data_IF_704011544335
#
_entry.id   IF_704011544335
#
_cell.length_a   1.000
_cell.length_b   1.000
_cell.length_c   1.000
_cell.angle_alpha   90.00
_cell.angle_beta   90.00
_cell.angle_gamma   90.00
#
_symmetry.space_group_name_H-M   'P 1'
#
loop_
_entity.id
_entity.type
_entity.pdbx_description
1 polymer ?
2 non-polymer ?
3 water ?
#
# COMPACT_ATOMS: atom_id res chain seq x y z
N UNK A 3 1.13 16.55 -17.30
CA UNK A 3 -0.35 16.73 -17.17
C UNK A 3 -0.73 17.17 -15.75
N UNK A 4 -0.23 16.44 -14.76
CA UNK A 4 -0.52 16.69 -13.35
C UNK A 4 0.75 16.83 -12.53
N UNK A 5 0.63 17.50 -11.38
CA UNK A 5 1.77 17.68 -10.48
C UNK A 5 1.43 17.02 -9.14
N UNK A 6 0.30 16.33 -9.09
CA UNK A 6 -0.16 15.66 -7.87
C UNK A 6 0.80 14.57 -7.39
N UNK A 7 0.91 14.44 -6.08
CA UNK A 7 1.82 13.46 -5.48
C UNK A 7 1.34 12.02 -5.58
N UNK A 8 0.04 11.82 -5.44
CA UNK A 8 -0.54 10.48 -5.42
C UNK A 8 -1.74 10.26 -6.34
N UNK A 9 -2.06 8.99 -6.61
CA UNK A 9 -3.19 8.68 -7.48
C UNK A 9 -4.50 9.02 -6.81
N UNK A 10 -5.60 8.81 -7.56
CA UNK A 10 -6.92 9.12 -7.05
C UNK A 10 -7.35 10.56 -7.25
N UNK A 11 -6.59 11.30 -8.07
CA UNK A 11 -6.87 12.72 -8.30
C UNK A 11 -7.97 12.98 -9.30
N UNK A 12 -9.13 12.42 -9.01
CA UNK A 12 -10.26 12.59 -9.93
C UNK A 12 -10.74 14.02 -10.03
N UNK A 13 -10.64 14.81 -8.96
CA UNK A 13 -11.10 16.20 -9.04
C UNK A 13 -10.22 16.99 -10.01
N UNK A 14 -8.91 16.84 -9.90
CA UNK A 14 -7.97 17.53 -10.77
C UNK A 14 -8.15 17.07 -12.23
N UNK A 15 -8.30 15.78 -12.44
CA UNK A 15 -8.46 15.26 -13.78
C UNK A 15 -9.77 15.74 -14.41
N UNK A 16 -10.84 15.76 -13.62
CA UNK A 16 -12.13 16.20 -14.12
C UNK A 16 -12.02 17.65 -14.54
N UNK A 17 -11.26 18.45 -13.83
CA UNK A 17 -11.13 19.86 -14.19
C UNK A 17 -10.44 20.04 -15.53
N UNK A 18 -9.52 19.15 -15.90
CA UNK A 18 -8.82 19.24 -17.16
C UNK A 18 -9.82 18.97 -18.30
N UNK A 19 -10.72 18.02 -18.09
CA UNK A 19 -11.72 17.69 -19.12
C UNK A 19 -12.92 18.60 -19.07
N UNK A 20 -13.14 19.25 -17.94
CA UNK A 20 -14.30 20.11 -17.81
C UNK A 20 -15.55 19.32 -17.53
N UNK A 21 -15.42 18.17 -16.86
CA UNK A 21 -16.58 17.34 -16.51
C UNK A 21 -16.64 17.07 -15.01
N UNK A 22 -17.59 16.25 -14.59
CA UNK A 22 -17.74 15.94 -13.17
C UNK A 22 -16.81 14.80 -12.78
N UNK A 23 -16.20 14.90 -11.59
CA UNK A 23 -15.28 13.84 -11.14
C UNK A 23 -15.92 12.46 -11.08
N UNK A 24 -17.22 12.38 -10.84
CA UNK A 24 -17.86 11.07 -10.76
C UNK A 24 -18.06 10.41 -12.12
N UNK A 25 -17.70 11.11 -13.20
CA UNK A 25 -17.83 10.56 -14.54
C UNK A 25 -16.54 9.88 -14.98
N UNK A 26 -15.49 9.99 -14.18
CA UNK A 26 -14.22 9.33 -14.51
C UNK A 26 -14.17 7.89 -14.00
N UNK A 27 -13.53 7.03 -14.78
CA UNK A 27 -13.30 5.63 -14.38
C UNK A 27 -11.83 5.70 -13.91
N UNK A 28 -11.64 5.60 -12.59
CA UNK A 28 -10.33 5.75 -12.00
C UNK A 28 -9.53 4.48 -11.85
N UNK A 29 -8.44 4.41 -12.59
CA UNK A 29 -7.48 3.30 -12.53
C UNK A 29 -6.18 3.77 -11.87
N UNK A 30 -6.21 4.93 -11.21
CA UNK A 30 -5.01 5.49 -10.61
C UNK A 30 -4.86 5.28 -9.09
N UNK A 31 -5.88 4.76 -8.46
CA UNK A 31 -5.89 4.47 -7.03
C UNK A 31 -6.23 3.01 -7.06
N UNK A 32 -5.65 2.26 -6.18
CA UNK A 32 -5.89 0.82 -6.23
C UNK A 32 -6.80 0.36 -5.12
N UNK A 33 -8.08 0.62 -5.31
CA UNK A 33 -9.05 0.23 -4.32
C UNK A 33 -9.90 -0.92 -4.85
N UNK A 34 -10.15 -1.90 -3.99
CA UNK A 34 -10.98 -3.06 -4.32
C UNK A 34 -12.21 -2.48 -5.04
N UNK A 35 -12.54 -2.97 -6.25
CA UNK A 35 -13.70 -2.44 -7.01
C UNK A 35 -15.05 -3.04 -6.69
N UNK A 36 -15.12 -3.97 -5.76
CA UNK A 36 -16.38 -4.65 -5.45
C UNK A 36 -17.42 -3.91 -4.65
N UNK A 37 -17.19 -2.63 -4.36
CA UNK A 37 -18.18 -1.88 -3.61
C UNK A 37 -17.75 -1.63 -2.19
N UNK A 38 -18.54 -2.08 -1.22
CA UNK A 38 -18.22 -1.92 0.19
C UNK A 38 -18.63 -3.20 0.94
N UNK A 39 -17.82 -3.66 1.90
CA UNK A 39 -18.17 -4.88 2.66
C UNK A 39 -19.51 -4.71 3.36
N UNK A 40 -20.31 -5.77 3.38
CA UNK A 40 -21.62 -5.73 4.04
C UNK A 40 -21.44 -5.51 5.54
N UNK A 41 -20.38 -6.09 6.11
CA UNK A 41 -20.13 -5.93 7.55
C UNK A 41 -19.91 -4.47 7.89
N UNK A 42 -19.29 -3.73 6.97
CA UNK A 42 -19.00 -2.33 7.22
C UNK A 42 -20.21 -1.42 7.03
N UNK A 43 -20.93 -1.59 5.93
CA UNK A 43 -22.07 -0.72 5.68
C UNK A 43 -23.10 -0.79 6.80
N UNK A 44 -23.45 -2.00 7.20
CA UNK A 44 -24.43 -2.20 8.26
C UNK A 44 -23.97 -1.57 9.56
N UNK A 45 -22.74 -1.87 9.98
CA UNK A 45 -22.20 -1.35 11.22
C UNK A 45 -22.25 0.19 11.28
N UNK A 46 -21.78 0.83 10.22
CA UNK A 46 -21.78 2.29 10.20
C UNK A 46 -23.19 2.86 10.27
N UNK A 47 -24.10 2.31 9.49
CA UNK A 47 -25.47 2.79 9.49
C UNK A 47 -26.16 2.60 10.85
N UNK A 48 -26.02 1.42 11.42
CA UNK A 48 -26.69 1.14 12.70
C UNK A 48 -26.04 1.77 13.92
N UNK A 49 -24.87 2.38 13.77
CA UNK A 49 -24.19 2.94 14.93
C UNK A 49 -23.68 4.36 14.67
N UNK A 50 -24.29 5.05 13.73
CA UNK A 50 -23.86 6.39 13.38
C UNK A 50 -23.77 7.35 14.56
N UNK A 51 -24.67 7.19 15.53
CA UNK A 51 -24.67 8.10 16.68
C UNK A 51 -23.41 8.03 17.52
N UNK A 52 -22.57 7.01 17.28
CA UNK A 52 -21.36 6.94 18.07
C UNK A 52 -20.43 8.13 17.77
N UNK A 53 -20.69 8.88 16.70
CA UNK A 53 -19.83 10.03 16.43
C UNK A 53 -20.06 11.16 17.42
N UNK A 54 -21.10 11.05 18.23
CA UNK A 54 -21.39 12.08 19.23
C UNK A 54 -20.45 12.04 20.43
N UNK A 55 -19.58 11.02 20.48
CA UNK A 55 -18.61 10.89 21.57
C UNK A 55 -17.21 10.71 21.00
N UNK A 56 -16.21 11.09 21.79
CA UNK A 56 -14.83 10.83 21.38
C UNK A 56 -14.61 9.32 21.33
N UNK A 57 -13.72 8.86 20.46
CA UNK A 57 -13.43 7.43 20.40
C UNK A 57 -12.65 7.17 21.71
N UNK A 58 -12.60 5.92 22.14
CA UNK A 58 -11.80 5.51 23.31
C UNK A 58 -10.34 5.88 22.94
N UNK A 59 -9.70 6.75 23.72
CA UNK A 59 -8.34 7.18 23.42
C UNK A 59 -7.34 6.04 23.35
N UNK A 60 -7.65 4.94 24.03
CA UNK A 60 -6.78 3.76 24.04
C UNK A 60 -7.15 2.74 22.97
N UNK A 61 -8.32 2.91 22.34
CA UNK A 61 -8.79 2.01 21.29
C UNK A 61 -8.69 0.55 21.68
N UNK A 62 -9.11 0.27 22.91
CA UNK A 62 -8.99 -1.11 23.37
C UNK A 62 -9.73 -2.12 22.50
N UNK A 63 -11.00 -1.87 22.20
CA UNK A 63 -11.77 -2.80 21.40
C UNK A 63 -11.20 -3.00 20.00
N UNK A 64 -10.78 -1.90 19.38
CA UNK A 64 -10.26 -2.00 18.04
C UNK A 64 -8.97 -2.81 18.02
N UNK A 65 -8.07 -2.50 18.95
CA UNK A 65 -6.81 -3.22 18.99
C UNK A 65 -7.01 -4.71 19.37
N UNK A 66 -7.99 -5.01 20.23
CA UNK A 66 -8.28 -6.39 20.60
C UNK A 66 -8.79 -7.13 19.35
N UNK A 67 -9.61 -6.46 18.53
CA UNK A 67 -10.13 -7.11 17.32
C UNK A 67 -9.00 -7.42 16.34
N UNK A 68 -8.08 -6.46 16.14
CA UNK A 68 -6.99 -6.66 15.21
C UNK A 68 -6.06 -7.73 15.79
N UNK A 69 -5.85 -7.70 17.11
CA UNK A 69 -4.97 -8.68 17.79
C UNK A 69 -5.53 -10.10 17.72
N UNK A 70 -6.84 -10.24 17.92
CA UNK A 70 -7.45 -11.57 17.86
C UNK A 70 -7.33 -12.12 16.44
N UNK A 71 -7.45 -11.23 15.45
CA UNK A 71 -7.33 -11.64 14.07
C UNK A 71 -5.95 -12.23 13.77
N UNK A 72 -4.90 -11.60 14.28
CA UNK A 72 -3.53 -12.06 14.05
C UNK A 72 -3.02 -12.99 15.14
N UNK A 73 -3.83 -13.18 16.17
CA UNK A 73 -3.47 -14.00 17.31
C UNK A 73 -2.15 -13.56 17.96
N UNK A 74 -2.06 -12.25 18.23
CA UNK A 74 -0.91 -11.67 18.91
C UNK A 74 -1.47 -10.81 20.04
N UNK A 75 -0.62 -10.41 20.98
CA UNK A 75 -1.06 -9.56 22.10
C UNK A 75 -1.52 -8.22 21.53
N UNK A 76 -2.53 -7.63 22.16
CA UNK A 76 -3.06 -6.34 21.69
C UNK A 76 -2.03 -5.22 21.83
N UNK A 77 -1.09 -5.33 22.78
CA UNK A 77 -0.08 -4.31 22.97
C UNK A 77 0.89 -4.25 21.82
N UNK A 78 0.85 -5.22 20.91
CA UNK A 78 1.75 -5.20 19.73
C UNK A 78 1.15 -4.38 18.60
N UNK A 79 -0.08 -3.88 18.77
CA UNK A 79 -0.75 -3.19 17.69
C UNK A 79 -1.15 -1.75 18.00
N UNK A 80 -0.91 -0.86 17.04
CA UNK A 80 -1.35 0.52 17.16
C UNK A 80 -2.03 0.92 15.84
N UNK A 81 -3.34 1.10 15.89
CA UNK A 81 -4.07 1.51 14.70
C UNK A 81 -3.74 2.97 14.38
N UNK A 82 -3.82 3.30 13.09
CA UNK A 82 -3.57 4.68 12.67
C UNK A 82 -4.66 5.13 11.71
N UNK A 83 -4.72 6.45 11.54
CA UNK A 83 -5.64 7.18 10.63
C UNK A 83 -5.07 6.96 9.21
N UNK A 84 -5.33 5.74 8.70
CA UNK A 84 -4.73 5.24 7.52
C UNK A 84 -3.37 4.63 7.84
N UNK A 85 -2.92 3.66 7.04
CA UNK A 85 -1.57 3.17 7.22
C UNK A 85 -0.61 4.34 7.00
N UNK A 86 -1.03 5.37 6.26
CA UNK A 86 -0.16 6.53 6.05
C UNK A 86 0.20 7.11 7.42
N UNK A 87 -0.73 7.17 8.37
CA UNK A 87 -0.36 7.67 9.68
C UNK A 87 0.64 6.73 10.34
N UNK A 88 0.44 5.42 10.20
CA UNK A 88 1.36 4.45 10.80
C UNK A 88 2.78 4.66 10.29
N UNK A 89 2.95 5.03 9.02
CA UNK A 89 4.26 5.33 8.46
C UNK A 89 4.89 6.53 9.18
N UNK A 90 4.13 7.61 9.36
CA UNK A 90 4.67 8.76 10.07
C UNK A 90 4.92 8.43 11.52
N UNK A 91 4.05 7.65 12.13
CA UNK A 91 4.28 7.26 13.51
C UNK A 91 5.55 6.44 13.67
N UNK A 92 5.76 5.44 12.81
CA UNK A 92 6.94 4.60 13.02
C UNK A 92 8.22 5.41 12.74
N UNK A 93 8.20 6.31 11.76
CA UNK A 93 9.38 7.12 11.48
C UNK A 93 9.67 8.04 12.65
N UNK A 94 8.67 8.71 13.18
CA UNK A 94 8.90 9.64 14.29
C UNK A 94 9.23 8.91 15.58
N UNK A 95 8.65 7.74 15.82
CA UNK A 95 8.89 6.99 17.03
C UNK A 95 10.24 6.32 17.03
N UNK A 96 10.75 5.96 15.85
CA UNK A 96 12.08 5.34 15.77
C UNK A 96 13.15 6.42 15.66
N UNK A 97 12.77 7.61 15.20
CA UNK A 97 13.73 8.72 15.06
C UNK A 97 15.09 8.27 14.54
N UNK A 98 15.10 7.61 13.39
CA UNK A 98 16.38 7.16 12.84
C UNK A 98 17.29 8.32 12.47
N UNK A 99 18.60 8.10 12.64
CA UNK A 99 19.60 9.05 12.22
C UNK A 99 19.97 8.78 10.75
N UNK A 100 20.00 7.49 10.39
CA UNK A 100 20.32 7.02 9.05
C UNK A 100 19.31 5.93 8.72
N UNK A 101 18.70 6.02 7.54
CA UNK A 101 17.71 5.02 7.12
C UNK A 101 17.86 4.75 5.65
N UNK A 102 17.47 3.55 5.24
CA UNK A 102 17.53 3.19 3.83
C UNK A 102 16.12 2.90 3.33
N UNK A 103 15.81 3.46 2.18
CA UNK A 103 14.55 3.19 1.49
C UNK A 103 14.91 2.55 0.16
N UNK A 104 13.93 1.92 -0.49
CA UNK A 104 14.15 1.22 -1.75
C UNK A 104 13.36 1.95 -2.82
N UNK A 105 14.00 2.33 -3.90
CA UNK A 105 13.30 3.08 -4.95
C UNK A 105 13.26 2.30 -6.24
N UNK A 106 12.16 2.40 -6.99
CA UNK A 106 10.97 3.23 -6.70
C UNK A 106 10.11 2.66 -5.57
N UNK A 107 9.47 3.56 -4.83
CA UNK A 107 8.61 3.19 -3.73
C UNK A 107 7.69 4.34 -3.34
N UNK A 108 6.76 4.07 -2.45
CA UNK A 108 5.78 5.05 -2.00
C UNK A 108 6.48 6.29 -1.45
N UNK A 109 6.06 7.47 -1.87
CA UNK A 109 6.74 8.70 -1.50
C UNK A 109 6.73 9.07 -0.04
N UNK A 110 5.72 8.61 0.69
CA UNK A 110 5.63 9.04 2.07
C UNK A 110 6.70 8.52 3.02
N UNK A 111 7.42 7.44 2.69
CA UNK A 111 8.48 7.00 3.59
C UNK A 111 9.53 8.11 3.69
N UNK A 112 9.97 8.61 2.53
CA UNK A 112 10.96 9.66 2.49
C UNK A 112 10.46 10.94 3.12
N UNK A 113 9.19 11.27 2.92
CA UNK A 113 8.66 12.49 3.53
C UNK A 113 8.65 12.39 5.04
N UNK A 114 8.23 11.24 5.57
CA UNK A 114 8.20 11.04 7.00
C UNK A 114 9.62 11.08 7.59
N UNK A 115 10.56 10.44 6.92
CA UNK A 115 11.94 10.42 7.41
C UNK A 115 12.54 11.80 7.38
N UNK A 116 12.28 12.58 6.33
CA UNK A 116 12.82 13.93 6.24
C UNK A 116 12.26 14.80 7.36
N UNK A 117 10.97 14.65 7.66
CA UNK A 117 10.34 15.44 8.71
C UNK A 117 10.96 15.13 10.07
N UNK A 118 11.49 13.92 10.23
CA UNK A 118 12.12 13.53 11.49
C UNK A 118 13.62 13.81 11.50
N UNK A 119 14.13 14.43 10.42
CA UNK A 119 15.54 14.80 10.31
C UNK A 119 16.56 13.72 9.90
N UNK A 120 16.11 12.61 9.38
CA UNK A 120 16.97 11.49 9.03
C UNK A 120 17.83 11.61 7.76
N UNK A 121 19.03 11.03 7.77
CA UNK A 121 19.88 10.96 6.57
C UNK A 121 19.29 9.77 5.81
N UNK A 122 18.86 10.01 4.57
CA UNK A 122 18.20 8.95 3.78
C UNK A 122 19.10 8.40 2.70
N UNK A 123 19.28 7.08 2.71
CA UNK A 123 20.06 6.38 1.72
C UNK A 123 19.09 5.60 0.86
N UNK A 124 19.35 5.57 -0.45
CA UNK A 124 18.48 4.86 -1.37
C UNK A 124 19.11 3.64 -1.97
N UNK A 125 18.39 2.53 -1.91
CA UNK A 125 18.82 1.30 -2.57
C UNK A 125 17.99 1.34 -3.85
N UNK A 126 18.66 1.39 -4.99
CA UNK A 126 17.99 1.46 -6.27
C UNK A 126 17.66 0.13 -6.90
N UNK A 127 16.37 -0.13 -7.10
CA UNK A 127 15.97 -1.33 -7.81
C UNK A 127 16.43 -1.11 -9.24
N UNK A 128 16.63 -2.20 -9.97
CA UNK A 128 17.10 -2.10 -11.36
C UNK A 128 16.17 -2.68 -12.40
N UNK A 129 16.08 -1.97 -13.51
CA UNK A 129 15.25 -2.46 -14.62
C UNK A 129 15.81 -3.81 -15.09
N UNK A 130 17.13 -4.01 -15.01
CA UNK A 130 17.75 -5.27 -15.43
C UNK A 130 17.32 -6.47 -14.59
N UNK A 131 16.78 -6.21 -13.40
CA UNK A 131 16.29 -7.26 -12.52
C UNK A 131 14.74 -7.31 -12.60
N UNK A 132 14.18 -6.67 -13.62
CA UNK A 132 12.72 -6.62 -13.73
C UNK A 132 12.12 -5.81 -12.58
N UNK A 133 12.94 -4.95 -11.97
CA UNK A 133 12.54 -4.10 -10.82
C UNK A 133 12.27 -4.89 -9.53
N UNK A 134 12.66 -6.17 -9.49
CA UNK A 134 12.47 -6.99 -8.31
C UNK A 134 13.63 -6.70 -7.36
N UNK A 135 13.36 -6.82 -6.06
CA UNK A 135 14.39 -6.63 -5.05
C UNK A 135 15.26 -7.89 -5.06
N UNK A 136 16.59 -7.72 -5.03
CA UNK A 136 17.49 -8.86 -5.04
C UNK A 136 18.43 -8.91 -3.84
N UNK A 137 19.17 -10.00 -3.73
CA UNK A 137 20.09 -10.16 -2.62
C UNK A 137 21.29 -9.22 -2.66
N UNK A 138 21.43 -8.43 -3.72
CA UNK A 138 22.51 -7.45 -3.78
C UNK A 138 22.32 -6.42 -2.66
N UNK A 139 21.09 -6.23 -2.16
CA UNK A 139 20.91 -5.28 -1.07
C UNK A 139 21.59 -5.71 0.23
N UNK A 140 21.83 -7.01 0.44
CA UNK A 140 22.42 -7.43 1.70
C UNK A 140 23.76 -6.75 2.02
N UNK A 141 24.65 -6.67 1.03
CA UNK A 141 25.96 -6.06 1.23
C UNK A 141 25.86 -4.57 1.52
N UNK A 142 24.76 -3.95 1.09
CA UNK A 142 24.54 -2.53 1.30
C UNK A 142 24.06 -2.23 2.72
N UNK A 143 23.71 -3.26 3.48
CA UNK A 143 23.25 -3.02 4.84
C UNK A 143 24.48 -2.94 5.72
N UNK A 144 24.58 -1.82 6.40
CA UNK A 144 25.73 -1.56 7.25
C UNK A 144 25.31 -1.30 8.69
N UNK A 145 26.24 -1.51 9.63
CA UNK A 145 25.95 -1.30 11.05
C UNK A 145 25.45 0.11 11.39
N UNK A 146 25.84 1.12 10.62
CA UNK A 146 25.38 2.45 10.96
C UNK A 146 23.93 2.76 10.57
N UNK A 147 23.27 1.84 9.88
CA UNK A 147 21.88 2.06 9.54
C UNK A 147 20.96 1.83 10.75
N UNK A 148 19.99 2.72 10.93
CA UNK A 148 19.02 2.54 12.01
C UNK A 148 17.74 1.83 11.54
N UNK A 149 17.37 2.07 10.28
CA UNK A 149 16.17 1.45 9.73
C UNK A 149 16.29 1.19 8.25
N UNK A 150 15.52 0.17 7.81
CA UNK A 150 15.40 -0.21 6.39
C UNK A 150 13.90 -0.38 6.14
N UNK A 151 13.38 0.29 5.11
CA UNK A 151 11.96 0.21 4.71
C UNK A 151 11.84 -0.56 3.42
N UNK A 152 11.07 -1.65 3.48
CA UNK A 152 10.78 -2.46 2.29
C UNK A 152 9.27 -2.52 2.12
N UNK A 153 8.81 -2.61 0.88
CA UNK A 153 7.36 -2.68 0.61
C UNK A 153 7.12 -4.06 -0.01
N UNK A 154 6.19 -4.79 0.58
CA UNK A 154 5.96 -6.19 0.22
C UNK A 154 4.47 -6.51 0.08
N UNK A 155 3.93 -6.49 -1.17
CA UNK A 155 4.58 -6.24 -2.45
C UNK A 155 4.84 -4.75 -2.65
N UNK A 156 5.75 -4.44 -3.56
CA UNK A 156 6.14 -3.05 -3.79
C UNK A 156 5.13 -2.22 -4.55
N UNK A 157 5.07 -0.93 -4.25
CA UNK A 157 4.23 0.06 -4.94
C UNK A 157 5.35 0.86 -5.59
N UNK A 158 5.34 1.05 -6.91
CA UNK A 158 4.36 0.66 -7.93
C UNK A 158 4.54 -0.62 -8.73
N UNK A 159 5.60 -1.36 -8.47
CA UNK A 159 5.89 -2.51 -9.30
C UNK A 159 4.97 -3.71 -9.10
N UNK A 160 4.37 -3.83 -7.92
CA UNK A 160 3.52 -4.98 -7.63
C UNK A 160 4.29 -6.27 -7.30
N UNK A 161 5.60 -6.20 -7.29
CA UNK A 161 6.40 -7.41 -7.05
C UNK A 161 6.63 -7.71 -5.58
N UNK A 162 6.49 -8.98 -5.21
CA UNK A 162 6.73 -9.40 -3.85
C UNK A 162 8.14 -9.99 -3.77
N UNK A 163 9.01 -9.44 -2.89
CA UNK A 163 10.35 -10.03 -2.82
C UNK A 163 10.19 -11.47 -2.36
N UNK A 164 11.12 -12.33 -2.79
CA UNK A 164 11.07 -13.73 -2.39
C UNK A 164 11.13 -13.87 -0.87
N UNK A 165 10.40 -14.82 -0.33
CA UNK A 165 10.38 -15.02 1.10
C UNK A 165 11.77 -15.32 1.68
N UNK A 166 12.55 -16.22 1.05
CA UNK A 166 13.87 -16.47 1.63
C UNK A 166 14.76 -15.23 1.63
N UNK A 167 14.54 -14.31 0.67
CA UNK A 167 15.34 -13.10 0.61
C UNK A 167 14.89 -12.20 1.78
N UNK A 168 13.59 -12.10 2.01
CA UNK A 168 13.11 -11.27 3.12
C UNK A 168 13.64 -11.85 4.45
N UNK A 169 13.68 -13.18 4.56
CA UNK A 169 14.18 -13.79 5.77
C UNK A 169 15.66 -13.47 5.93
N UNK A 170 16.42 -13.52 4.84
CA UNK A 170 17.85 -13.21 4.93
C UNK A 170 18.05 -11.76 5.33
N UNK A 171 17.23 -10.87 4.78
CA UNK A 171 17.33 -9.45 5.15
C UNK A 171 16.96 -9.27 6.63
N UNK A 172 15.88 -9.89 7.08
CA UNK A 172 15.49 -9.78 8.48
C UNK A 172 16.62 -10.27 9.39
N UNK A 173 17.25 -11.37 9.03
CA UNK A 173 18.33 -11.90 9.87
C UNK A 173 19.54 -10.99 9.87
N UNK A 174 19.88 -10.41 8.73
CA UNK A 174 21.01 -9.51 8.69
C UNK A 174 20.70 -8.26 9.52
N UNK A 175 19.47 -7.75 9.39
CA UNK A 175 19.09 -6.58 10.18
C UNK A 175 19.16 -6.91 11.67
N UNK A 176 18.77 -8.12 12.07
CA UNK A 176 18.83 -8.50 13.48
C UNK A 176 20.28 -8.41 13.96
N UNK A 177 21.19 -8.96 13.17
CA UNK A 177 22.62 -8.99 13.53
C UNK A 177 23.24 -7.61 13.58
N UNK A 178 22.81 -6.73 12.70
CA UNK A 178 23.34 -5.38 12.62
C UNK A 178 22.54 -4.35 13.42
N UNK A 179 21.52 -4.80 14.13
CA UNK A 179 20.67 -3.91 14.93
C UNK A 179 20.00 -2.84 14.07
N UNK A 180 19.41 -3.29 12.96
CA UNK A 180 18.68 -2.40 12.06
C UNK A 180 17.20 -2.71 12.19
N UNK A 181 16.36 -1.70 12.37
CA UNK A 181 14.91 -1.94 12.41
C UNK A 181 14.47 -2.17 10.96
N UNK A 182 13.70 -3.24 10.75
CA UNK A 182 13.19 -3.61 9.43
C UNK A 182 11.72 -3.29 9.42
N UNK A 183 11.33 -2.37 8.55
CA UNK A 183 9.92 -1.96 8.45
C UNK A 183 9.38 -2.54 7.15
N UNK A 184 8.37 -3.40 7.26
CA UNK A 184 7.76 -4.07 6.10
C UNK A 184 6.38 -3.49 5.84
N UNK A 185 6.23 -2.85 4.69
CA UNK A 185 4.94 -2.29 4.29
C UNK A 185 4.10 -3.37 3.59
N UNK A 186 3.17 -3.94 4.35
CA UNK A 186 2.30 -5.01 3.83
C UNK A 186 0.92 -4.46 3.43
N UNK A 187 0.86 -3.19 3.03
CA UNK A 187 -0.42 -2.59 2.65
C UNK A 187 -1.25 -3.41 1.67
N UNK A 188 -0.59 -4.08 0.73
CA UNK A 188 -1.29 -4.85 -0.30
C UNK A 188 -1.23 -6.34 -0.12
N UNK A 189 -0.68 -6.83 0.98
CA UNK A 189 -0.49 -8.26 1.10
C UNK A 189 -1.80 -9.05 1.23
N UNK A 190 -2.88 -8.39 1.67
CA UNK A 190 -4.17 -9.08 1.82
C UNK A 190 -4.64 -9.65 0.51
N UNK A 191 -4.25 -9.03 -0.60
CA UNK A 191 -4.68 -9.51 -1.92
C UNK A 191 -3.99 -10.79 -2.40
N UNK A 192 -2.94 -11.21 -1.70
CA UNK A 192 -2.17 -12.42 -2.06
C UNK A 192 -2.49 -13.43 -0.97
N UNK A 193 -3.59 -14.20 -1.13
CA UNK A 193 -4.08 -15.21 -0.16
C UNK A 193 -3.12 -16.21 0.48
N UNK A 194 -2.17 -16.71 -0.30
CA UNK A 194 -1.25 -17.68 0.23
C UNK A 194 -0.03 -17.06 0.93
N UNK A 195 -0.04 -15.74 1.08
CA UNK A 195 1.08 -15.05 1.73
C UNK A 195 0.70 -14.66 3.13
N UNK A 196 1.47 -15.12 4.12
CA UNK A 196 1.17 -14.78 5.48
C UNK A 196 1.85 -13.48 5.92
N UNK A 197 2.90 -13.06 5.21
CA UNK A 197 3.59 -11.87 5.67
C UNK A 197 4.40 -12.23 6.91
N UNK A 198 4.87 -11.20 7.60
CA UNK A 198 5.72 -11.39 8.76
C UNK A 198 5.10 -11.27 10.14
N UNK A 199 3.83 -10.91 10.25
CA UNK A 199 3.27 -10.84 11.59
C UNK A 199 3.42 -12.15 12.40
N UNK A 200 3.32 -13.33 11.76
CA UNK A 200 3.46 -14.57 12.54
C UNK A 200 4.87 -14.81 13.07
N UNK A 201 5.85 -14.02 12.60
CA UNK A 201 7.24 -14.18 13.02
C UNK A 201 7.77 -13.08 13.95
N UNK A 202 6.89 -12.20 14.40
CA UNK A 202 7.34 -11.10 15.25
C UNK A 202 7.72 -11.46 16.67
N UNK A 203 7.17 -12.54 17.19
CA UNK A 203 7.45 -12.91 18.58
C UNK A 203 8.93 -12.93 18.90
N UNK A 204 9.75 -13.51 18.02
CA UNK A 204 11.18 -13.56 18.31
C UNK A 204 11.98 -12.57 17.51
N UNK A 205 11.32 -11.51 17.05
CA UNK A 205 12.02 -10.53 16.24
C UNK A 205 11.51 -9.13 16.51
N UNK A 206 11.89 -8.54 17.65
CA UNK A 206 11.44 -7.20 18.04
C UNK A 206 11.95 -6.07 17.16
N UNK A 207 12.87 -6.37 16.25
CA UNK A 207 13.41 -5.35 15.35
C UNK A 207 12.56 -5.19 14.08
N UNK A 208 11.54 -6.07 13.91
CA UNK A 208 10.70 -6.01 12.71
C UNK A 208 9.39 -5.29 13.01
N UNK A 209 9.00 -4.43 12.08
CA UNK A 209 7.76 -3.64 12.21
C UNK A 209 6.94 -3.92 10.96
N UNK A 210 5.69 -4.28 11.14
CA UNK A 210 4.82 -4.52 9.99
C UNK A 210 3.74 -3.46 9.93
N UNK A 211 3.55 -2.91 8.74
CA UNK A 211 2.52 -1.90 8.46
C UNK A 211 1.43 -2.59 7.67
N UNK A 212 0.19 -2.35 8.09
CA UNK A 212 -0.97 -2.90 7.43
C UNK A 212 -2.00 -1.82 7.12
N UNK A 213 -2.80 -2.06 6.09
CA UNK A 213 -3.87 -1.12 5.72
C UNK A 213 -5.15 -1.90 5.49
N UNK A 214 -6.27 -1.34 5.89
CA UNK A 214 -7.59 -1.95 5.56
C UNK A 214 -8.21 -1.19 4.41
N UNK A 215 -7.62 -0.08 3.97
CA UNK A 215 -8.33 0.74 2.98
C UNK A 215 -8.40 0.19 1.56
N UNK A 216 -7.33 -0.42 1.08
CA UNK A 216 -7.30 -0.96 -0.28
C UNK A 216 -8.19 -2.20 -0.39
N UNK A 217 -7.98 -3.14 0.51
CA UNK A 217 -8.72 -4.41 0.45
C UNK A 217 -10.19 -4.34 0.80
N UNK A 218 -10.55 -3.50 1.78
CA UNK A 218 -11.93 -3.38 2.24
C UNK A 218 -12.67 -2.17 1.68
N UNK A 219 -12.01 -1.45 0.76
CA UNK A 219 -12.61 -0.30 0.09
C UNK A 219 -13.11 0.78 1.04
N UNK A 220 -12.27 1.11 2.02
CA UNK A 220 -12.63 2.18 2.94
C UNK A 220 -11.55 3.26 3.02
N UNK A 221 -10.94 3.65 1.88
CA UNK A 221 -9.92 4.70 1.94
C UNK A 221 -10.43 6.03 2.46
N UNK A 222 -11.71 6.32 2.29
CA UNK A 222 -12.25 7.56 2.81
C UNK A 222 -12.43 7.54 4.31
N UNK A 223 -12.46 6.37 4.94
CA UNK A 223 -12.59 6.27 6.38
C UNK A 223 -11.26 6.41 7.11
N UNK A 224 -10.19 5.96 6.46
CA UNK A 224 -8.79 6.01 6.96
C UNK A 224 -8.51 5.00 8.09
N UNK A 225 -7.96 3.84 7.74
CA UNK A 225 -7.62 2.86 8.76
C UNK A 225 -6.48 1.97 8.33
N UNK A 226 -5.44 1.98 9.17
CA UNK A 226 -4.29 1.09 9.00
C UNK A 226 -3.77 0.75 10.39
N UNK A 227 -2.66 0.03 10.47
CA UNK A 227 -2.10 -0.26 11.80
C UNK A 227 -0.65 -0.70 11.70
N UNK A 228 0.02 -0.58 12.84
CA UNK A 228 1.43 -0.94 13.00
C UNK A 228 1.50 -2.13 13.98
N UNK A 229 2.39 -3.08 13.69
CA UNK A 229 2.55 -4.27 14.56
C UNK A 229 4.03 -4.49 14.87
N UNK A 230 4.33 -4.72 16.15
CA UNK A 230 5.71 -4.92 16.58
C UNK A 230 5.68 -5.51 18.00
N UNK A 231 6.66 -6.37 18.31
CA UNK A 231 6.68 -7.05 19.63
C UNK A 231 7.59 -6.48 20.71
N UNK A 232 8.17 -5.31 20.48
CA UNK A 232 9.04 -4.67 21.48
C UNK A 232 8.13 -3.87 22.40
N UNK A 233 8.02 -4.28 23.67
CA UNK A 233 7.13 -3.59 24.58
C UNK A 233 7.42 -2.11 24.72
N UNK A 234 8.67 -1.75 25.01
CA UNK A 234 9.02 -0.37 25.19
C UNK A 234 8.83 0.49 23.95
N UNK A 235 9.19 -0.06 22.80
CA UNK A 235 9.10 0.74 21.58
C UNK A 235 7.64 0.98 21.24
N UNK A 236 6.77 -0.03 21.36
CA UNK A 236 5.35 0.21 21.08
C UNK A 236 4.72 1.18 22.07
N UNK A 237 5.15 1.13 23.33
CA UNK A 237 4.62 2.09 24.29
C UNK A 237 5.00 3.52 23.84
N UNK A 238 6.23 3.66 23.35
CA UNK A 238 6.65 4.97 22.87
C UNK A 238 5.81 5.38 21.64
N UNK A 239 5.52 4.43 20.75
CA UNK A 239 4.70 4.75 19.57
C UNK A 239 3.32 5.28 19.98
N UNK A 240 2.72 4.72 21.02
CA UNK A 240 1.42 5.20 21.46
C UNK A 240 1.50 6.64 21.93
N UNK A 241 2.63 7.06 22.49
CA UNK A 241 2.78 8.45 22.93
C UNK A 241 3.08 9.37 21.76
N UNK A 242 3.79 8.87 20.75
CA UNK A 242 4.14 9.67 19.59
C UNK A 242 2.96 10.00 18.69
N UNK A 243 2.04 9.06 18.56
CA UNK A 243 0.90 9.31 17.69
C UNK A 243 -0.11 10.25 18.36
N UNK A 244 -0.66 11.16 17.58
CA UNK A 244 -1.63 12.12 18.12
C UNK A 244 -2.87 11.49 18.79
N UNK A 245 -3.37 12.08 19.90
CA UNK A 245 -4.56 11.52 20.54
C UNK A 245 -5.80 11.56 19.60
N UNK A 246 -6.64 10.51 19.71
CA UNK A 246 -7.92 10.40 18.98
C UNK A 246 -7.74 10.49 17.49
N UNK A 247 -6.64 9.95 16.97
CA UNK A 247 -6.41 10.10 15.54
C UNK A 247 -7.27 9.19 14.68
N UNK A 248 -7.74 8.08 15.26
CA UNK A 248 -8.59 7.16 14.51
C UNK A 248 -10.04 7.51 14.79
N UNK A 249 -10.80 7.80 13.74
CA UNK A 249 -12.17 8.20 14.00
C UNK A 249 -13.05 7.02 14.42
N UNK A 250 -14.18 7.32 15.04
CA UNK A 250 -15.03 6.27 15.56
C UNK A 250 -15.60 5.33 14.53
N UNK A 251 -15.90 5.85 13.34
CA UNK A 251 -16.47 5.00 12.28
C UNK A 251 -15.39 4.10 11.68
N UNK A 252 -14.16 4.64 11.52
CA UNK A 252 -13.08 3.81 11.05
C UNK A 252 -12.86 2.64 12.04
N UNK A 253 -12.91 2.92 13.35
CA UNK A 253 -12.69 1.86 14.36
C UNK A 253 -13.78 0.81 14.25
N UNK A 254 -15.04 1.23 14.09
CA UNK A 254 -16.14 0.28 13.94
C UNK A 254 -15.92 -0.60 12.70
N UNK A 255 -15.47 -0.02 11.59
CA UNK A 255 -15.22 -0.86 10.42
C UNK A 255 -14.06 -1.84 10.65
N UNK A 256 -13.01 -1.41 11.34
CA UNK A 256 -11.89 -2.29 11.62
C UNK A 256 -12.22 -3.42 12.59
N UNK A 257 -13.36 -3.30 13.24
CA UNK A 257 -13.78 -4.29 14.22
C UNK A 257 -14.57 -5.42 13.62
N UNK A 258 -15.05 -5.20 12.42
CA UNK A 258 -15.85 -6.22 11.77
C UNK A 258 -15.35 -6.67 10.41
N UNK A 259 -14.67 -5.80 9.71
CA UNK A 259 -14.20 -6.14 8.37
C UNK A 259 -13.33 -7.39 8.28
N UNK A 260 -12.42 -7.60 9.21
CA UNK A 260 -11.52 -8.77 9.14
C UNK A 260 -12.23 -10.12 9.28
N UNK A 261 -13.50 -10.07 9.67
CA UNK A 261 -14.34 -11.26 9.85
C UNK A 261 -15.37 -11.36 8.71
N UNK A 262 -15.20 -10.55 7.66
CA UNK A 262 -16.14 -10.58 6.54
C UNK A 262 -15.67 -11.58 5.49
N UNK A 263 -15.95 -12.86 5.74
CA UNK A 263 -15.55 -13.95 4.86
C UNK A 263 -16.10 -13.82 3.44
N UNK A 264 -17.35 -13.39 3.34
CA UNK A 264 -17.97 -13.22 2.03
C UNK A 264 -17.17 -12.24 1.18
N UNK A 265 -16.77 -11.11 1.77
CA UNK A 265 -16.00 -10.12 1.02
C UNK A 265 -14.63 -10.65 0.65
N UNK A 266 -13.94 -11.28 1.61
CA UNK A 266 -12.62 -11.81 1.32
C UNK A 266 -12.62 -12.82 0.18
N UNK A 267 -13.55 -13.77 0.26
CA UNK A 267 -13.65 -14.80 -0.77
C UNK A 267 -13.97 -14.22 -2.14
N UNK A 268 -14.90 -13.26 -2.17
CA UNK A 268 -15.27 -12.64 -3.44
C UNK A 268 -14.08 -11.88 -4.01
N UNK A 269 -13.28 -11.29 -3.12
CA UNK A 269 -12.14 -10.53 -3.57
C UNK A 269 -11.06 -11.44 -4.14
N UNK A 270 -10.72 -12.52 -3.44
CA UNK A 270 -9.67 -13.42 -3.97
C UNK A 270 -10.07 -14.12 -5.28
N UNK A 271 -11.34 -14.46 -5.39
CA UNK A 271 -11.83 -15.10 -6.60
C UNK A 271 -11.73 -14.12 -7.76
N UNK A 272 -12.20 -12.90 -7.52
CA UNK A 272 -12.13 -11.87 -8.53
C UNK A 272 -10.69 -11.62 -9.00
N UNK A 273 -9.76 -11.44 -8.06
CA UNK A 273 -8.40 -11.13 -8.46
C UNK A 273 -7.68 -12.27 -9.21
N UNK A 274 -7.89 -13.50 -8.76
CA UNK A 274 -7.29 -14.65 -9.40
C UNK A 274 -7.78 -14.78 -10.85
N UNK A 275 -9.08 -14.69 -11.06
CA UNK A 275 -9.67 -14.82 -12.39
C UNK A 275 -9.45 -13.61 -13.29
N UNK A 276 -10.00 -12.49 -12.86
CA UNK A 276 -9.90 -11.27 -13.65
C UNK A 276 -8.47 -10.73 -13.68
N UNK A 277 -7.74 -10.84 -12.56
CA UNK A 277 -6.38 -10.34 -12.55
C UNK A 277 -5.50 -10.98 -13.61
N UNK A 278 -5.57 -12.30 -13.73
CA UNK A 278 -4.78 -13.00 -14.73
C UNK A 278 -5.22 -12.64 -16.17
N UNK A 279 -6.52 -12.51 -16.39
CA UNK A 279 -7.01 -12.15 -17.72
C UNK A 279 -6.55 -10.78 -18.14
N UNK A 280 -6.62 -9.82 -17.21
CA UNK A 280 -6.22 -8.44 -17.50
C UNK A 280 -4.74 -8.37 -17.79
N UNK A 281 -3.93 -8.98 -16.94
CA UNK A 281 -2.48 -9.03 -17.17
C UNK A 281 -2.17 -9.64 -18.55
N UNK A 282 -2.79 -10.78 -18.84
CA UNK A 282 -2.54 -11.42 -20.13
C UNK A 282 -2.89 -10.51 -21.29
N UNK A 283 -4.03 -9.85 -21.21
CA UNK A 283 -4.45 -8.97 -22.28
C UNK A 283 -3.45 -7.84 -22.48
N UNK A 284 -3.03 -7.21 -21.38
CA UNK A 284 -2.08 -6.11 -21.49
C UNK A 284 -0.75 -6.54 -22.11
N UNK A 285 -0.30 -7.75 -21.75
CA UNK A 285 0.97 -8.27 -22.26
C UNK A 285 1.00 -8.42 -23.77
N UNK A 286 -0.18 -8.52 -24.38
CA UNK A 286 -0.20 -8.70 -25.85
C UNK A 286 0.07 -7.43 -26.62
N UNK A 287 -0.09 -6.27 -25.99
CA UNK A 287 0.05 -5.01 -26.71
C UNK A 287 1.44 -4.64 -27.07
N UNK A 288 1.62 -4.20 -28.32
CA UNK A 288 2.93 -3.82 -28.79
C UNK A 288 3.43 -2.59 -28.02
N UNK A 289 4.74 -2.47 -27.90
CA UNK A 289 5.32 -1.32 -27.21
C UNK A 289 5.11 -1.30 -25.70
N UNK A 290 4.37 -2.26 -25.17
CA UNK A 290 4.16 -2.32 -23.73
C UNK A 290 4.97 -3.43 -23.09
N UNK A 291 5.50 -3.15 -21.90
CA UNK A 291 6.18 -4.15 -21.10
C UNK A 291 5.31 -4.11 -19.85
N UNK A 292 4.85 -5.27 -19.39
CA UNK A 292 3.97 -5.34 -18.24
C UNK A 292 4.65 -6.16 -17.17
N UNK A 293 4.77 -5.64 -15.96
CA UNK A 293 5.43 -6.39 -14.89
C UNK A 293 4.39 -7.24 -14.19
N UNK A 294 4.79 -8.42 -13.71
CA UNK A 294 3.85 -9.32 -13.06
C UNK A 294 3.46 -8.99 -11.67
N UNK A 295 2.58 -7.99 -11.55
CA UNK A 295 2.13 -7.57 -10.23
C UNK A 295 1.35 -8.64 -9.50
N UNK A 296 1.48 -8.70 -8.17
CA UNK A 296 0.83 -9.72 -7.37
C UNK A 296 -0.44 -9.29 -6.67
N UNK A 297 -0.72 -8.00 -6.65
CA UNK A 297 -1.93 -7.52 -6.00
C UNK A 297 -2.86 -6.87 -7.04
N UNK A 298 -3.61 -5.85 -6.65
CA UNK A 298 -4.62 -5.27 -7.54
C UNK A 298 -4.15 -4.11 -8.40
N UNK A 299 -2.93 -4.20 -8.93
CA UNK A 299 -2.44 -3.18 -9.84
C UNK A 299 -1.28 -3.73 -10.64
N UNK A 300 -0.98 -3.05 -11.74
CA UNK A 300 0.12 -3.45 -12.62
C UNK A 300 0.91 -2.25 -13.10
N UNK A 301 2.22 -2.41 -13.10
CA UNK A 301 3.13 -1.38 -13.63
C UNK A 301 3.36 -1.69 -15.13
N UNK A 302 3.26 -0.64 -15.94
CA UNK A 302 3.42 -0.72 -17.40
C UNK A 302 4.55 0.20 -17.84
N UNK A 303 5.31 -0.24 -18.85
CA UNK A 303 6.36 0.59 -19.45
C UNK A 303 5.99 0.71 -20.91
N UNK A 304 5.79 1.93 -21.38
CA UNK A 304 5.49 2.16 -22.80
C UNK A 304 6.80 2.47 -23.51
N UNK A 305 7.12 1.66 -24.52
CA UNK A 305 8.37 1.82 -25.27
C UNK A 305 8.55 3.20 -25.91
N UNK A 306 7.46 3.77 -26.40
CA UNK A 306 7.47 5.09 -27.06
C UNK A 306 7.35 6.20 -26.04
N UNK A 307 8.46 6.87 -25.74
CA UNK A 307 8.43 7.94 -24.76
C UNK A 307 7.58 9.13 -25.21
N UNK A 308 7.43 9.29 -26.52
CA UNK A 308 6.65 10.39 -27.08
C UNK A 308 5.14 10.21 -26.94
N UNK A 309 4.71 9.03 -26.49
CA UNK A 309 3.29 8.77 -26.33
C UNK A 309 2.89 8.89 -24.85
N UNK A 310 1.99 9.83 -24.56
CA UNK A 310 1.54 10.02 -23.17
C UNK A 310 0.26 9.24 -22.98
N UNK A 311 0.40 8.01 -22.45
CA UNK A 311 -0.76 7.18 -22.25
C UNK A 311 -1.75 7.79 -21.28
N UNK A 312 -1.26 8.50 -20.27
CA UNK A 312 -2.21 9.11 -19.32
C UNK A 312 -3.08 10.17 -20.02
N UNK A 313 -2.46 11.00 -20.86
CA UNK A 313 -3.21 12.01 -21.57
C UNK A 313 -4.20 11.34 -22.57
N UNK A 314 -3.72 10.36 -23.30
CA UNK A 314 -4.56 9.66 -24.29
C UNK A 314 -5.75 8.97 -23.64
N UNK A 315 -5.54 8.31 -22.50
CA UNK A 315 -6.64 7.63 -21.87
C UNK A 315 -7.62 8.59 -21.19
N UNK A 316 -7.11 9.73 -20.70
CA UNK A 316 -8.01 10.68 -20.06
C UNK A 316 -9.10 11.17 -21.02
N UNK A 317 -8.77 11.24 -22.30
CA UNK A 317 -9.74 11.63 -23.31
C UNK A 317 -10.98 10.71 -23.27
N UNK A 318 -10.76 9.44 -22.92
CA UNK A 318 -11.82 8.44 -22.83
C UNK A 318 -12.39 8.29 -21.41
N UNK A 319 -12.11 9.28 -20.58
CA UNK A 319 -12.56 9.35 -19.18
C UNK A 319 -11.90 8.31 -18.30
N UNK A 320 -10.72 7.87 -18.69
CA UNK A 320 -9.98 6.86 -17.92
C UNK A 320 -8.75 7.49 -17.32
N UNK A 321 -8.68 7.48 -15.98
CA UNK A 321 -7.56 8.07 -15.28
C UNK A 321 -6.56 7.01 -14.82
N UNK A 322 -5.32 7.14 -15.25
CA UNK A 322 -4.27 6.21 -14.82
C UNK A 322 -3.20 6.96 -14.04
N UNK A 323 -2.32 6.24 -13.37
CA UNK A 323 -1.23 6.84 -12.63
C UNK A 323 0.02 6.97 -13.50
N UNK A 324 0.59 8.17 -13.57
CA UNK A 324 1.84 8.35 -14.27
C UNK A 324 2.91 8.14 -13.18
N UNK A 325 3.91 7.33 -13.46
CA UNK A 325 4.93 7.07 -12.47
C UNK A 325 6.17 7.90 -12.66
N UNK A 326 6.04 8.98 -13.42
CA UNK A 326 7.19 9.86 -13.66
C UNK A 326 7.71 10.45 -12.33
N UNK A 327 6.84 10.64 -11.34
CA UNK A 327 7.30 11.23 -10.08
C UNK A 327 7.94 10.28 -9.08
N UNK A 328 8.17 9.02 -9.47
CA UNK A 328 8.85 8.08 -8.59
C UNK A 328 10.32 8.10 -8.94
N UNK A 329 11.19 8.25 -7.93
CA UNK A 329 12.62 8.24 -8.23
C UNK A 329 12.95 6.87 -8.81
N UNK A 330 13.71 6.86 -9.90
CA UNK A 330 14.08 5.59 -10.50
C UNK A 330 13.27 5.31 -11.75
N UNK A 331 12.09 5.89 -11.86
CA UNK A 331 11.25 5.70 -13.04
C UNK A 331 11.17 6.98 -13.85
N UNK A 332 10.67 6.87 -15.06
CA UNK A 332 10.55 8.04 -15.94
C UNK A 332 9.16 8.05 -16.57
N UNK A 333 8.93 8.99 -17.49
CA UNK A 333 7.61 9.15 -18.09
C UNK A 333 7.09 8.01 -18.92
N UNK A 334 7.90 6.99 -19.16
CA UNK A 334 7.42 5.84 -19.91
C UNK A 334 6.62 4.89 -19.01
N UNK A 335 6.68 5.10 -17.69
CA UNK A 335 6.02 4.21 -16.75
C UNK A 335 4.68 4.68 -16.21
N UNK A 336 3.73 3.76 -16.17
CA UNK A 336 2.38 4.04 -15.72
C UNK A 336 1.92 2.90 -14.84
N UNK A 337 0.97 3.16 -13.97
CA UNK A 337 0.40 2.11 -13.14
C UNK A 337 -1.12 2.14 -13.29
N UNK A 338 -1.70 0.95 -13.42
CA UNK A 338 -3.16 0.83 -13.53
C UNK A 338 -3.66 -0.15 -12.49
N UNK A 339 -4.79 0.18 -11.89
CA UNK A 339 -5.45 -0.69 -10.95
C UNK A 339 -6.04 -1.86 -11.73
N UNK A 340 -6.34 -2.94 -11.03
CA UNK A 340 -7.08 -4.04 -11.65
C UNK A 340 -8.49 -3.81 -11.09
N UNK A 341 -9.47 -3.67 -11.99
CA UNK A 341 -10.84 -3.42 -11.56
C UNK A 341 -11.78 -4.54 -12.03
N UNK A 342 -13.07 -4.25 -12.19
CA UNK A 342 -14.00 -5.30 -12.63
C UNK A 342 -13.73 -5.65 -14.08
N UNK A 343 -14.23 -6.81 -14.52
CA UNK A 343 -14.01 -7.22 -15.91
C UNK A 343 -14.48 -6.15 -16.90
N UNK A 344 -15.68 -5.61 -16.66
CA UNK A 344 -16.22 -4.61 -17.56
C UNK A 344 -15.39 -3.33 -17.56
N UNK A 345 -14.93 -2.93 -16.37
CA UNK A 345 -14.13 -1.73 -16.25
C UNK A 345 -12.78 -1.95 -16.93
N UNK A 346 -12.20 -3.12 -16.71
CA UNK A 346 -10.92 -3.43 -17.34
C UNK A 346 -11.04 -3.44 -18.87
N UNK A 347 -12.18 -3.92 -19.37
CA UNK A 347 -12.41 -3.96 -20.81
C UNK A 347 -12.41 -2.54 -21.39
N UNK A 348 -12.98 -1.58 -20.66
CA UNK A 348 -12.96 -0.21 -21.15
C UNK A 348 -11.53 0.30 -21.28
N UNK A 349 -10.68 -0.03 -20.30
CA UNK A 349 -9.31 0.43 -20.37
C UNK A 349 -8.58 -0.24 -21.52
N UNK A 350 -8.77 -1.56 -21.68
CA UNK A 350 -8.13 -2.29 -22.74
C UNK A 350 -8.54 -1.74 -24.11
N UNK A 351 -9.84 -1.49 -24.27
CA UNK A 351 -10.36 -0.96 -25.53
C UNK A 351 -9.69 0.36 -25.87
N UNK A 352 -9.43 1.18 -24.85
CA UNK A 352 -8.77 2.47 -25.06
C UNK A 352 -7.29 2.31 -25.41
N UNK A 353 -6.58 1.46 -24.68
CA UNK A 353 -5.16 1.24 -24.96
C UNK A 353 -4.90 0.65 -26.34
N UNK A 354 -5.74 -0.31 -26.74
CA UNK A 354 -5.56 -0.94 -28.04
C UNK A 354 -5.65 0.08 -29.16
N UNK A 355 -6.52 1.06 -29.01
CA UNK A 355 -6.68 2.09 -30.04
C UNK A 355 -5.50 3.07 -30.09
N UNK A 356 -4.68 3.09 -29.05
CA UNK A 356 -3.51 3.96 -28.99
C UNK A 356 -2.26 3.22 -29.47
N UNK A 357 -2.16 1.96 -29.06
CA UNK A 357 -1.01 1.15 -29.42
C UNK A 357 -1.33 0.25 -30.62
#
# INVERSE_FOLDING_TARGET
>A
MALFNTAHGGNIREPATVLGISPDQLLDFSANINPLGMPVSVKRALIDNLDCIERYPDADYFHLHQALARHHQVPASWILAGNGETESIFTVASGLKPRRAMIVTPGFAEYGRALAQSGCEIRRWSLREADGWQLTDAILEALTPDLDCLFLCTPNNPTGLLPERPLLQAIADRCKSLNINLILDEAFIDFIPHETGFIPALKDNPHIWVLRSLTKFYAIPGLRLGYLVNSDDAAMARMRRQQMPWSVNALAALAGEVALQDSAWQQATWHWLREEGARFYQALCQLPLLTVYPGRANYLLLRCEREDIDLQRRLLTQRILIRSCANYPGLDSRYYRVAIRSAAQNERLLAALRNVLTGIAPAD
#
